data_IF_901132745936
#
_entry.id   IF_901132745936
#
_cell.length_a   1.000
_cell.length_b   1.000
_cell.length_c   1.000
_cell.angle_alpha   90.00
_cell.angle_beta   90.00
_cell.angle_gamma   90.00
#
_symmetry.space_group_name_H-M   'P 1'
#
loop_
_entity.id
_entity.type
_entity.pdbx_description
1 polymer ?
#
# COMPACT_ATOMS: atom_id res chain seq x y z
N UNK A 1 26.25 18.31 -16.51
CA UNK A 1 25.25 17.24 -17.00
C UNK A 1 23.88 17.10 -16.38
N UNK A 2 22.73 17.71 -16.14
CA UNK A 2 21.58 17.60 -15.15
C UNK A 2 20.92 16.43 -15.42
N UNK A 3 20.81 15.43 -14.85
CA UNK A 3 20.53 14.08 -14.78
C UNK A 3 19.26 13.97 -14.43
N UNK A 4 17.92 13.46 -15.44
CA UNK A 4 16.32 13.97 -15.07
C UNK A 4 16.42 12.85 -14.14
N UNK A 5 15.08 13.07 -13.09
CA UNK A 5 15.27 12.38 -12.07
C UNK A 5 14.27 11.24 -12.07
N UNK A 6 13.34 10.84 -13.19
CA UNK A 6 12.58 10.38 -13.23
C UNK A 6 12.36 8.99 -12.71
N UNK A 7 13.62 8.15 -12.84
CA UNK A 7 14.07 6.84 -12.33
C UNK A 7 13.46 6.70 -10.85
N UNK A 8 14.51 7.78 -10.39
CA UNK A 8 14.51 7.97 -8.85
C UNK A 8 13.27 7.55 -8.31
N UNK A 9 12.43 8.64 -8.69
CA UNK A 9 11.01 9.62 -8.36
C UNK A 9 10.18 8.50 -8.29
N UNK A 10 10.06 7.36 -9.38
CA UNK A 10 9.02 6.70 -9.38
C UNK A 10 9.52 5.53 -8.10
N UNK A 11 10.60 5.51 -8.51
CA UNK A 11 11.50 3.92 -6.83
C UNK A 11 10.60 4.66 -5.76
N UNK A 12 10.66 6.07 -5.33
CA UNK A 12 10.70 6.50 -4.32
C UNK A 12 8.71 6.53 -4.39
N UNK A 13 8.48 6.57 -5.33
CA UNK A 13 6.88 7.02 -4.89
C UNK A 13 6.14 5.96 -4.48
N UNK A 14 7.03 4.13 -4.84
CA UNK A 14 5.68 3.33 -4.07
C UNK A 14 6.09 3.64 -2.50
N UNK A 15 6.96 3.69 -1.37
CA UNK A 15 6.34 3.76 -0.13
C UNK A 15 5.52 5.18 -0.05
N UNK A 16 5.40 6.12 -0.72
CA UNK A 16 4.99 7.72 -0.52
C UNK A 16 3.44 6.84 -0.72
N UNK A 17 3.12 6.41 -2.14
CA UNK A 17 1.66 5.80 -2.17
C UNK A 17 1.39 4.33 -1.30
N UNK A 18 2.13 3.53 -0.53
CA UNK A 18 1.51 3.14 0.22
C UNK A 18 1.51 3.66 1.74
N UNK A 19 1.81 4.55 2.07
CA UNK A 19 1.73 5.93 3.20
C UNK A 19 0.13 6.63 2.94
N UNK A 20 0.02 6.83 1.76
CA UNK A 20 -1.38 7.13 1.18
C UNK A 20 -2.71 6.21 1.01
N UNK A 21 -2.70 5.21 0.75
CA UNK A 21 -3.09 3.86 0.79
C UNK A 21 -3.58 3.44 2.44
N UNK A 22 -2.72 3.66 3.57
CA UNK A 22 -3.27 3.95 4.70
C UNK A 22 -3.73 5.19 5.61
N UNK A 23 -3.43 6.54 4.76
CA UNK A 23 -4.22 7.28 5.45
C UNK A 23 -5.50 7.62 4.65
N UNK A 24 -5.67 7.06 3.14
CA UNK A 24 -6.94 6.97 2.86
C UNK A 24 -8.40 5.98 3.37
N UNK A 25 -7.58 5.00 3.78
CA UNK A 25 -8.65 3.88 4.57
C UNK A 25 -8.64 4.68 5.74
N UNK A 26 -7.77 4.74 6.31
CA UNK A 26 -7.87 5.20 8.04
C UNK A 26 -9.02 6.50 7.89
N UNK A 27 -9.21 7.39 6.90
CA UNK A 27 -10.16 8.33 6.87
C UNK A 27 -11.43 7.57 6.47
N UNK A 28 -11.67 6.71 5.81
CA UNK A 28 -12.77 5.79 4.84
C UNK A 28 -13.60 5.23 6.74
N UNK A 29 -12.49 4.67 7.29
CA UNK A 29 -12.76 3.58 8.44
C UNK A 29 -13.61 4.50 9.83
N UNK A 30 -12.65 5.87 9.44
CA UNK A 30 -13.14 6.50 11.19
C UNK A 30 -14.15 7.43 10.57
N UNK A 31 -15.01 7.57 9.06
CA UNK A 31 -15.96 8.53 8.92
C UNK A 31 -17.00 7.13 8.76
N UNK A 32 -17.04 6.08 8.63
CA UNK A 32 -17.83 4.69 8.84
C UNK A 32 -18.12 4.38 10.51
N UNK A 33 -17.03 4.40 11.25
CA UNK A 33 -17.07 3.96 12.88
C UNK A 33 -18.26 5.58 13.20
N UNK A 34 -17.94 6.90 12.46
CA UNK A 34 -18.41 7.77 13.03
C UNK A 34 -19.81 7.99 12.87
N UNK A 35 -20.32 7.22 11.66
CA UNK A 35 -22.08 6.81 11.47
C UNK A 35 -22.48 5.88 12.11
N UNK A 36 -21.62 5.19 13.15
CA UNK A 36 -22.14 4.11 13.99
C UNK A 36 -22.42 4.27 15.07
N UNK A 37 -21.86 5.52 15.22
CA UNK A 37 -21.91 5.88 16.95
C UNK A 37 -23.54 5.98 17.15
N UNK A 38 -24.30 6.47 16.58
CA UNK A 38 -26.19 5.97 17.03
C UNK A 38 -26.48 4.71 17.06
N UNK A 39 -25.34 3.57 17.38
CA UNK A 39 -25.44 2.49 17.69
C UNK A 39 -24.88 1.97 19.13
N UNK A 40 -25.31 1.62 20.10
CA UNK A 40 -25.00 0.82 21.32
C UNK A 40 -23.29 0.47 21.32
N UNK A 41 -22.62 0.30 20.63
CA UNK A 41 -20.88 -0.01 20.59
C UNK A 41 -20.01 0.59 21.21
N UNK A 42 -19.05 -0.16 21.69
CA UNK A 42 -18.02 0.99 22.49
C UNK A 42 -17.21 0.97 21.94
N UNK A 43 -16.62 2.88 21.41
CA UNK A 43 -16.07 3.57 21.47
C UNK A 43 -14.95 3.66 21.82
N UNK A 44 -13.58 3.93 20.93
CA UNK A 44 -11.99 3.81 21.28
C UNK A 44 -12.28 5.56 21.28
N UNK A 45 -11.04 5.91 22.21
CA UNK A 45 -10.69 7.46 22.67
C UNK A 45 -10.14 7.59 21.02
N UNK A 46 -10.01 6.90 19.81
CA UNK A 46 -9.75 7.93 18.43
C UNK A 46 -10.76 7.90 17.63
N UNK A 47 -12.26 7.14 18.09
CA UNK A 47 -13.57 7.40 17.79
C UNK A 47 -13.73 6.22 16.98
N UNK A 48 -13.23 5.50 17.14
CA UNK A 48 -13.17 3.95 16.33
C UNK A 48 -14.37 2.99 16.97
N UNK A 49 -14.89 2.03 16.54
CA UNK A 49 -15.56 1.00 17.16
C UNK A 49 -15.07 -0.21 17.11
N UNK A 50 -15.31 -1.10 18.02
CA UNK A 50 -14.67 -2.24 18.09
C UNK A 50 -13.79 -3.08 16.53
N UNK A 51 -14.97 -3.04 15.67
CA UNK A 51 -14.82 -3.65 14.10
C UNK A 51 -13.86 -2.34 13.51
N UNK A 52 -14.58 -1.41 13.48
CA UNK A 52 -13.29 0.05 13.19
C UNK A 52 -11.56 -0.26 13.29
N UNK A 53 -11.39 -0.86 14.69
CA UNK A 53 -9.99 -1.01 15.28
C UNK A 53 -9.65 -2.32 14.70
N UNK A 54 -10.31 -3.33 14.58
CA UNK A 54 -10.17 -4.49 13.99
C UNK A 54 -9.53 -4.59 12.15
N UNK A 55 -10.73 -3.90 11.25
CA UNK A 55 -10.49 -3.26 10.37
C UNK A 55 -8.81 -2.50 10.22
N UNK A 56 -8.97 -1.48 10.74
CA UNK A 56 -7.59 -0.84 10.84
C UNK A 56 -6.31 -1.67 11.20
N UNK A 57 -6.52 -2.60 11.98
CA UNK A 57 -5.17 -3.71 11.93
C UNK A 57 -5.34 -3.88 10.74
N UNK A 58 -5.89 -4.73 9.73
CA UNK A 58 -5.37 -5.46 9.12
C UNK A 58 -4.82 -4.32 7.55
N UNK A 59 -5.79 -3.04 7.48
CA UNK A 59 -5.16 -2.23 6.83
C UNK A 59 -3.84 -1.82 7.45
N UNK A 60 -3.25 -1.77 8.51
CA UNK A 60 -2.39 -1.55 8.90
C UNK A 60 -1.12 -2.64 8.88
N UNK A 61 -1.69 -3.58 8.66
CA UNK A 61 -0.45 -5.06 8.73
C UNK A 61 -0.48 -5.16 7.04
N UNK A 62 -1.47 -4.60 6.55
CA UNK A 62 -0.97 -4.61 4.59
C UNK A 62 -0.36 -3.96 3.87
N UNK A 63 -0.30 -1.79 5.28
CA UNK A 63 0.40 -1.39 4.93
C UNK A 63 1.99 -1.76 5.27
N UNK A 64 1.95 -2.55 6.68
CA UNK A 64 3.21 -2.75 6.64
C UNK A 64 4.47 -3.37 5.95
N UNK A 65 3.29 -4.39 5.47
CA UNK A 65 3.98 -5.71 4.50
C UNK A 65 4.27 -5.25 3.28
N UNK A 66 3.46 -4.26 2.93
CA UNK A 66 3.53 -3.60 0.94
C UNK A 66 4.69 -2.57 1.46
N UNK A 67 4.84 -1.76 2.61
CA UNK A 67 5.59 -1.05 2.17
C UNK A 67 6.91 -1.14 2.76
N UNK A 68 6.96 -2.16 3.70
CA UNK A 68 8.88 -3.13 3.91
C UNK A 68 9.10 -3.71 2.57
N UNK A 69 7.92 -4.21 1.55
CA UNK A 69 8.93 -4.75 0.27
C UNK A 69 9.42 -3.60 -0.52
N UNK A 70 7.73 -2.40 -0.61
CA UNK A 70 8.19 -1.27 -1.57
C UNK A 70 9.15 -1.09 -1.11
N UNK A 71 9.87 -0.47 0.19
CA UNK A 71 11.04 0.01 1.05
C UNK A 71 12.51 -0.90 -0.14
N UNK A 72 12.31 -2.21 0.03
CA UNK A 72 13.48 -3.18 -0.01
C UNK A 72 13.43 -3.06 -1.41
N UNK A 73 12.46 -3.01 -2.39
CA UNK A 73 12.41 -2.94 -3.98
C UNK A 73 13.32 -1.15 -4.34
N UNK A 74 12.82 0.01 -4.13
CA UNK A 74 13.49 1.23 -3.86
C UNK A 74 14.85 1.45 -3.68
N UNK A 75 15.17 0.67 -2.14
CA UNK A 75 16.52 0.31 -2.13
C UNK A 75 17.87 -0.51 -2.93
N UNK A 76 17.15 -1.64 -3.52
CA UNK A 76 17.56 -2.47 -4.09
C UNK A 76 17.91 -2.03 -6.00
N UNK A 77 16.80 -1.29 -6.14
CA UNK A 77 16.61 -0.44 -7.25
C UNK A 77 17.75 0.50 -7.69
N UNK A 78 17.68 1.31 -6.18
CA UNK A 78 18.71 2.69 -6.02
C UNK A 78 20.32 2.26 -6.17
N UNK A 79 20.61 0.65 -5.42
CA UNK A 79 21.90 0.16 -5.76
C UNK A 79 21.85 -0.45 -6.30
N UNK A 80 21.40 -1.22 -7.22
CA UNK A 80 21.38 -1.20 -8.43
C UNK A 80 21.73 -0.80 -10.03
N UNK A 81 21.44 0.29 -9.75
CA UNK A 81 22.04 1.56 -10.47
C UNK A 81 23.26 2.35 -10.42
N UNK A 82 23.87 1.71 -9.28
CA UNK A 82 25.37 1.99 -9.03
C UNK A 82 25.67 0.86 -9.73
N UNK A 83 27.10 1.27 -10.76
CA UNK A 83 28.00 0.17 -10.99
C UNK A 83 28.27 -0.05 -10.37
N UNK A 84 28.94 -1.71 -10.04
CA UNK A 84 29.40 -2.36 -9.19
C UNK A 84 29.64 -3.58 -8.81
N UNK A 85 30.73 -4.20 -8.20
CA UNK A 85 30.45 -6.11 -8.17
C UNK A 85 29.54 -6.47 -7.22
N UNK A 86 28.91 -7.82 -7.44
CA UNK A 86 27.45 -7.85 -6.73
C UNK A 86 26.16 -8.04 -7.47
N UNK A 87 25.82 -7.17 -8.39
CA UNK A 87 24.70 -7.06 -9.39
C UNK A 87 24.06 -8.36 -8.86
N UNK A 88 24.35 -9.69 -9.38
CA UNK A 88 23.73 -10.81 -9.50
C UNK A 88 22.64 -11.46 -7.83
N UNK A 89 23.70 -11.17 -6.94
CA UNK A 89 23.04 -11.39 -5.56
C UNK A 89 21.75 -10.01 -5.34
N UNK A 90 22.06 -8.76 -5.76
CA UNK A 90 20.70 -8.06 -6.03
C UNK A 90 20.00 -8.22 -7.07
N UNK A 91 19.95 -8.96 -8.01
CA UNK A 91 18.64 -9.17 -8.76
C UNK A 91 17.96 -10.46 -8.08
N UNK A 92 18.56 -11.24 -7.37
CA UNK A 92 18.11 -12.13 -6.42
C UNK A 92 17.34 -11.65 -5.04
N UNK A 93 17.86 -10.90 -4.55
CA UNK A 93 17.31 -10.21 -3.61
C UNK A 93 16.28 -9.46 -3.79
N UNK A 94 16.07 -8.65 -5.49
CA UNK A 94 14.99 -7.73 -5.43
C UNK A 94 13.57 -8.69 -5.77
N UNK A 95 13.80 -10.09 -6.06
CA UNK A 95 12.41 -11.14 -6.34
C UNK A 95 11.97 -11.50 -4.79
N UNK A 96 12.97 -11.48 -3.70
CA UNK A 96 11.83 -11.58 -2.56
C UNK A 96 11.33 -11.03 -1.90
N UNK A 97 11.11 -9.27 -2.17
CA UNK A 97 9.99 -8.66 -1.74
C UNK A 97 8.64 -8.59 -3.02
N UNK A 98 9.02 -9.15 -3.91
CA UNK A 98 7.70 -9.66 -5.03
C UNK A 98 6.72 -10.14 -4.41
N UNK A 99 6.28 -11.26 -3.36
CA UNK A 99 5.58 -12.16 -3.24
C UNK A 99 4.26 -11.42 -1.92
N UNK A 100 5.70 -10.75 -1.12
CA UNK A 100 4.96 -10.10 0.06
C UNK A 100 3.89 -8.86 -0.13
N UNK A 101 4.80 -8.22 -1.52
CA UNK A 101 4.10 -7.35 -2.50
C UNK A 101 3.04 -7.55 -2.87
N UNK A 102 2.77 -9.00 -3.75
CA UNK A 102 1.59 -9.59 -4.50
C UNK A 102 0.23 -9.53 -3.32
N UNK A 103 1.04 -10.43 -2.47
CA UNK A 103 0.25 -11.07 -1.54
C UNK A 103 -1.00 -9.76 -0.74
N UNK A 104 -0.04 -8.86 -0.28
CA UNK A 104 -0.55 -7.34 0.42
C UNK A 104 -1.67 -6.49 -1.21
N UNK A 105 -0.93 -6.76 -2.23
CA UNK A 105 -2.19 -5.78 -2.65
C UNK A 105 -3.69 -7.26 -3.12
N UNK A 106 -3.33 -8.40 -2.60
CA UNK A 106 -4.36 -9.23 -3.39
C UNK A 106 -5.44 -9.24 -1.96
N UNK A 107 -4.40 -9.03 -0.71
CA UNK A 107 -5.92 -8.83 0.37
C UNK A 107 -6.49 -7.48 0.33
N UNK A 108 -5.86 -6.56 -0.20
CA UNK A 108 -5.98 -5.39 0.25
C UNK A 108 -7.53 -5.33 -1.39
N UNK A 109 -7.37 -5.98 -2.59
CA UNK A 109 -8.80 -6.41 -3.65
C UNK A 109 -9.72 -7.54 -3.00
N UNK A 110 -9.16 -8.19 -1.96
CA UNK A 110 -9.99 -9.13 -1.39
C UNK A 110 -11.33 -8.24 -0.76
N UNK A 111 -10.65 -7.20 -0.06
CA UNK A 111 -11.45 -6.11 0.59
C UNK A 111 -11.91 -7.15 2.06
N UNK A 112 -11.23 -7.37 2.74
CA UNK A 112 -12.06 -8.24 4.22
C UNK A 112 -13.10 -7.65 4.63
N UNK A 113 -13.34 -6.37 4.67
CA UNK A 113 -14.28 -5.61 5.56
C UNK A 113 -15.50 -6.52 5.31
N UNK A 114 -16.26 -6.44 4.06
CA UNK A 114 -17.71 -6.85 4.46
C UNK A 114 -17.76 -8.67 5.16
N UNK A 115 -17.02 -9.31 5.17
CA UNK A 115 -16.66 -10.46 5.76
C UNK A 115 -16.43 -10.21 7.29
N UNK A 116 -15.62 -9.78 8.03
CA UNK A 116 -15.52 -8.72 8.80
C UNK A 116 -16.85 -8.29 9.60
N UNK A 117 -17.16 -7.28 8.64
CA UNK A 117 -18.93 -6.64 9.40
C UNK A 117 -19.85 -8.01 9.50
N UNK A 118 -19.90 -8.86 8.62
CA UNK A 118 -20.57 -10.14 8.79
C UNK A 118 -20.39 -10.69 10.00
N UNK A 119 -19.43 -10.72 10.47
CA UNK A 119 -18.61 -11.48 11.75
C UNK A 119 -19.01 -11.01 12.57
N UNK A 120 -19.32 -9.52 12.41
CA UNK A 120 -19.38 -8.40 13.63
C UNK A 120 -20.87 -8.34 13.85
N UNK A 121 -21.67 -8.86 12.78
CA UNK A 121 -22.98 -8.58 13.15
C UNK A 121 -23.08 -7.17 12.71
N UNK A 122 -22.66 -6.31 11.91
CA UNK A 122 -22.61 -5.01 12.00
C UNK A 122 -22.91 -4.54 10.29
N UNK A 123 -23.81 -4.97 9.50
CA UNK A 123 -24.29 -4.61 8.61
C UNK A 123 -23.89 -2.77 7.83
N UNK A 124 -24.52 -2.45 8.96
CA UNK A 124 -25.05 -0.48 8.79
C UNK A 124 -22.55 -0.03 8.79
N UNK A 125 -21.81 -0.81 9.02
CA UNK A 125 -20.53 -0.41 9.10
C UNK A 125 -20.28 -0.66 7.86
N UNK A 126 -20.53 -1.54 7.20
CA UNK A 126 -20.18 -2.11 5.45
C UNK A 126 -20.75 -1.07 4.34
N UNK A 127 -22.28 -0.21 5.05
CA UNK A 127 -23.09 0.50 4.43
C UNK A 127 -22.65 2.21 4.48
N UNK A 128 -21.41 1.89 5.92
CA UNK A 128 -21.17 3.53 6.37
C UNK A 128 -20.18 3.91 5.42
N UNK A 129 -19.31 2.51 4.44
CA UNK A 129 -17.97 3.12 4.22
C UNK A 129 -18.10 3.81 2.63
N UNK A 130 -17.22 4.65 2.48
CA UNK A 130 -17.37 5.44 1.22
C UNK A 130 -16.95 4.34 -0.08
N UNK A 131 -17.99 4.57 -1.05
CA UNK A 131 -18.07 3.32 -2.09
C UNK A 131 -17.16 3.64 -2.97
N UNK A 132 -16.35 3.74 -3.12
CA UNK A 132 -14.95 4.46 -3.44
C UNK A 132 -13.74 3.58 -2.53
N UNK A 133 -13.96 3.26 -1.11
CA UNK A 133 -12.80 2.70 -0.69
C UNK A 133 -12.15 1.06 -1.02
N UNK A 134 -12.93 0.70 -1.77
CA UNK A 134 -12.25 -0.78 -2.36
C UNK A 134 -11.45 -0.46 -3.65
N UNK A 135 -11.91 0.84 -4.23
CA UNK A 135 -10.97 0.90 -5.40
C UNK A 135 -9.52 1.91 -4.67
N UNK A 136 -9.38 2.10 -3.59
CA UNK A 136 -7.97 2.09 -3.35
C UNK A 136 -6.98 1.21 -3.17
N UNK A 137 -7.48 0.21 -3.05
CA UNK A 137 -6.22 -1.20 -3.70
C UNK A 137 -5.47 -0.45 -5.18
N UNK A 138 -5.69 -0.03 -5.79
CA UNK A 138 -5.43 0.64 -6.99
C UNK A 138 -4.24 1.45 -6.49
N UNK A 139 -4.02 2.13 -5.59
CA UNK A 139 -2.62 3.06 -5.52
C UNK A 139 -1.53 1.78 -4.67
N UNK A 140 -1.67 0.45 -4.14
CA UNK A 140 -0.78 -0.44 -3.90
C UNK A 140 -0.55 -0.68 -5.73
N UNK A 141 -1.54 -1.00 -5.96
CA UNK A 141 -0.75 -1.29 -7.53
C UNK A 141 -0.55 -0.66 -8.42
N UNK A 142 -0.56 1.15 -8.29
CA UNK A 142 -0.33 2.69 -8.77
C UNK A 142 1.68 2.44 -8.15
N UNK A 143 1.48 1.82 -6.81
CA UNK A 143 3.00 2.00 -6.32
C UNK A 143 3.87 0.67 -7.17
N UNK A 144 3.50 -0.65 -7.03
CA UNK A 144 4.11 -1.34 -7.26
C UNK A 144 4.14 -1.04 -8.97
N UNK A 145 3.56 -0.82 -10.02
CA UNK A 145 4.08 -0.44 -11.74
C UNK A 145 4.99 1.00 -11.27
N UNK A 146 4.97 1.61 -10.65
CA UNK A 146 5.51 3.21 -10.46
C UNK A 146 6.80 2.31 -10.18
N UNK A 147 7.27 1.58 -9.30
CA UNK A 147 8.54 1.27 -8.48
C UNK A 147 9.18 -0.43 -9.68
N UNK A 148 8.32 -0.85 -10.79
CA UNK A 148 8.48 -1.25 -11.66
C UNK A 148 9.27 -0.83 -12.82
N UNK A 149 8.22 0.29 -13.66
CA UNK A 149 8.81 1.47 -14.34
C UNK A 149 10.05 2.59 -13.78
N UNK A 150 10.01 2.59 -12.58
CA UNK A 150 11.24 3.06 -12.06
C UNK A 150 12.37 1.89 -11.82
N UNK A 151 12.71 0.90 -12.09
CA UNK A 151 13.34 0.02 -11.85
C UNK A 151 13.97 -0.70 -13.32
N UNK A 152 12.56 -0.37 -14.24
CA UNK A 152 13.28 -0.31 -15.58
C UNK A 152 13.53 0.45 -16.49
N UNK A 153 13.56 2.03 -15.90
CA UNK A 153 13.95 2.94 -16.39
C UNK A 153 15.28 3.19 -16.80
N UNK A 154 15.84 2.76 -17.50
CA UNK A 154 17.25 3.09 -18.41
C UNK A 154 17.08 4.24 -19.31
N UNK A 155 18.09 5.11 -19.10
CA UNK A 155 18.37 6.39 -19.81
C UNK A 155 18.62 5.94 -21.04
N UNK A 156 17.95 5.71 -22.37
CA UNK A 156 18.57 6.16 -24.01
C UNK A 156 19.36 6.93 -23.74
N UNK A 157 20.37 5.88 -24.39
CA UNK A 157 21.72 6.87 -24.87
C UNK A 157 21.42 8.31 -25.77
N UNK A 158 22.08 9.19 -25.32
CA UNK A 158 21.80 10.64 -26.06
C UNK A 158 22.14 10.16 -27.70
N UNK A 159 21.69 10.14 -28.56
CA UNK A 159 22.08 10.03 -29.85
C UNK A 159 23.03 11.01 -29.93
N UNK A 160 24.19 10.89 -31.09
CA UNK A 160 24.97 12.01 -30.92
C UNK A 160 24.49 12.82 -32.34
#
# INVERSE_FOLDING_TARGET
>A
MRGRPGGPVLLMSGPVLVGAYAAVNYAAIRAASGAQRSGSGRVTPDGLTSLGVDVWWVVKGVTLVVGFAALTVAVVGLLLRRRGRGRSFLLVLAGVPIVPYALGIAVAFANPVPWMATFYRSPDFAAALPSWQPASALILLAAALAQAAGALWRRRPAEP
#
